data_IF_518281055250
#
_entry.id   IF_518281055250
#
_cell.length_a   1.000
_cell.length_b   1.000
_cell.length_c   1.000
_cell.angle_alpha   90.00
_cell.angle_beta   90.00
_cell.angle_gamma   90.00
#
_symmetry.space_group_name_H-M   'P 1'
#
loop_
_entity.id
_entity.type
_entity.pdbx_description
1 polymer ?
#
# COMPACT_ATOMS: atom_id res chain seq x y z
N UNK A 1 -30.08 25.75 -22.25
CA UNK A 1 -28.88 24.13 -22.36
C UNK A 1 -27.93 24.66 -22.87
N UNK A 2 -27.40 23.00 -22.81
CA UNK A 2 -25.74 23.12 -23.50
C UNK A 2 -25.65 22.60 -24.79
N UNK A 3 -24.98 23.65 -25.60
CA UNK A 3 -25.31 23.83 -27.00
C UNK A 3 -24.20 22.34 -27.71
N UNK A 4 -23.35 21.44 -26.95
CA UNK A 4 -22.65 20.45 -27.32
C UNK A 4 -22.84 19.46 -26.22
N UNK A 5 -22.43 18.25 -26.14
CA UNK A 5 -22.41 16.95 -25.31
C UNK A 5 -21.49 16.33 -25.59
N UNK A 6 -20.63 15.37 -25.18
CA UNK A 6 -19.70 14.85 -25.58
C UNK A 6 -20.47 13.36 -25.79
N UNK A 7 -19.83 12.91 -26.94
CA UNK A 7 -20.33 11.20 -27.71
C UNK A 7 -19.62 10.47 -26.31
N UNK A 8 -20.79 9.67 -25.64
CA UNK A 8 -20.34 8.67 -24.74
C UNK A 8 -20.41 7.52 -24.92
N UNK A 9 -21.12 6.99 -25.62
CA UNK A 9 -21.60 5.58 -26.42
C UNK A 9 -20.14 5.32 -27.36
N UNK A 10 -19.80 6.19 -28.75
CA UNK A 10 -18.98 5.18 -29.70
C UNK A 10 -17.77 5.63 -29.62
N UNK A 11 -17.19 6.77 -28.46
CA UNK A 11 -16.06 7.01 -28.02
C UNK A 11 -15.21 6.55 -26.75
N UNK A 12 -14.06 5.92 -27.06
CA UNK A 12 -13.81 4.93 -25.87
C UNK A 12 -13.32 5.84 -24.20
N UNK A 13 -13.45 5.19 -23.38
CA UNK A 13 -12.88 6.02 -21.90
C UNK A 13 -12.02 6.65 -22.15
N UNK A 14 -10.65 6.33 -22.40
CA UNK A 14 -9.83 6.66 -22.50
C UNK A 14 -9.23 7.82 -23.32
N UNK A 15 -10.30 7.92 -24.62
CA UNK A 15 -9.82 8.97 -25.11
C UNK A 15 -11.03 9.90 -24.74
N UNK A 16 -12.20 9.93 -23.96
CA UNK A 16 -13.25 10.80 -23.51
C UNK A 16 -12.08 11.35 -22.19
N UNK A 17 -11.74 10.57 -21.21
CA UNK A 17 -10.66 11.23 -20.12
C UNK A 17 -9.48 12.29 -20.95
N UNK A 18 -9.20 11.75 -21.75
CA UNK A 18 -8.08 13.01 -22.23
C UNK A 18 -8.70 14.52 -22.98
N UNK A 19 -9.87 14.53 -22.86
CA UNK A 19 -10.65 15.75 -23.53
C UNK A 19 -10.55 17.02 -22.62
N UNK A 20 -10.35 18.00 -23.13
CA UNK A 20 -9.82 19.21 -22.30
C UNK A 20 -11.20 19.70 -21.77
N UNK A 21 -12.47 19.28 -22.06
CA UNK A 21 -13.94 20.06 -22.01
C UNK A 21 -14.68 18.86 -20.87
N UNK A 22 -14.17 17.92 -20.74
CA UNK A 22 -15.08 16.61 -19.79
C UNK A 22 -14.82 17.44 -18.62
N UNK A 23 -15.73 17.23 -17.80
CA UNK A 23 -15.98 17.88 -16.57
C UNK A 23 -14.78 17.40 -15.70
N UNK A 24 -14.30 18.23 -15.23
CA UNK A 24 -12.73 17.78 -14.03
C UNK A 24 -13.05 17.12 -12.66
N UNK A 25 -14.48 17.29 -12.67
CA UNK A 25 -14.86 16.46 -11.11
C UNK A 25 -14.80 14.79 -11.50
N UNK A 26 -15.35 14.52 -12.92
CA UNK A 26 -15.09 12.88 -13.42
C UNK A 26 -13.98 12.62 -13.58
N UNK A 27 -12.56 13.79 -14.51
CA UNK A 27 -11.23 13.40 -14.02
C UNK A 27 -10.86 13.18 -12.87
N UNK A 28 -11.08 13.59 -11.76
CA UNK A 28 -10.63 14.06 -10.53
C UNK A 28 -10.94 12.33 -9.89
N UNK A 29 -12.35 12.26 -9.71
CA UNK A 29 -12.90 10.87 -9.55
C UNK A 29 -12.82 9.53 -9.91
N UNK A 30 -11.69 9.58 -11.54
CA UNK A 30 -11.54 8.52 -12.06
C UNK A 30 -9.69 8.41 -11.23
N UNK A 31 -9.07 9.63 -11.13
CA UNK A 31 -8.03 9.48 -10.49
C UNK A 31 -7.92 9.08 -9.29
N UNK A 32 -8.89 8.98 -8.20
CA UNK A 32 -9.31 8.54 -7.03
C UNK A 32 -8.64 7.32 -7.11
N UNK A 33 -10.28 6.90 -7.82
CA UNK A 33 -10.66 5.11 -7.94
C UNK A 33 -9.21 4.42 -8.11
N UNK A 34 -8.60 5.27 -9.39
CA UNK A 34 -7.13 4.59 -9.67
C UNK A 34 -6.16 4.29 -9.11
N UNK A 35 -6.16 5.35 -7.98
CA UNK A 35 -5.14 5.65 -6.88
C UNK A 35 -5.65 4.29 -5.42
N UNK A 36 -6.73 4.52 -5.32
CA UNK A 36 -7.60 3.43 -4.15
C UNK A 36 -7.22 1.89 -4.85
N UNK A 37 -7.29 1.63 -6.34
CA UNK A 37 -7.34 0.17 -6.33
C UNK A 37 -5.31 -0.19 -6.50
N UNK A 38 -4.55 1.11 -6.83
CA UNK A 38 -3.36 0.39 -6.61
C UNK A 38 -2.92 0.18 -4.99
N UNK A 39 -3.64 1.01 -4.11
CA UNK A 39 -3.87 1.34 -2.57
C UNK A 39 -4.04 -0.33 -2.07
N UNK A 40 -4.92 -0.35 -2.39
CA UNK A 40 -5.98 -1.97 -1.95
C UNK A 40 -5.10 -2.81 -2.95
N UNK A 41 -4.30 -2.87 -3.91
CA UNK A 41 -3.70 -3.90 -4.34
C UNK A 41 -2.20 -4.01 -4.17
N UNK A 42 -1.53 -3.35 -3.38
CA UNK A 42 -0.57 -3.21 -2.36
C UNK A 42 -0.44 -4.44 -1.27
N UNK A 43 0.51 -5.54 -1.17
CA UNK A 43 0.43 -6.06 0.10
C UNK A 43 0.66 -5.02 1.08
N UNK A 44 0.10 -5.70 2.29
CA UNK A 44 -0.04 -5.10 3.41
C UNK A 44 1.31 -5.52 4.19
N UNK A 45 2.80 -4.61 4.16
CA UNK A 45 3.54 -5.12 5.00
C UNK A 45 3.56 -5.69 6.09
N UNK A 46 4.00 -6.77 6.20
CA UNK A 46 3.97 -7.72 7.41
C UNK A 46 5.15 -7.14 8.43
N UNK A 47 4.50 -6.54 9.35
CA UNK A 47 5.50 -6.15 10.56
C UNK A 47 5.75 -6.92 11.44
N UNK A 48 7.16 -7.43 11.08
CA UNK A 48 7.71 -8.32 11.81
C UNK A 48 7.85 -8.00 13.54
N UNK A 49 6.83 -8.62 14.19
CA UNK A 49 6.96 -7.87 15.89
C UNK A 49 7.86 -9.13 16.71
N UNK A 50 8.33 -10.14 15.88
CA UNK A 50 8.43 -11.42 16.90
C UNK A 50 10.14 -11.72 16.55
N UNK A 51 10.96 -11.26 17.40
CA UNK A 51 12.43 -11.40 17.15
C UNK A 51 13.02 -12.23 18.19
N UNK A 52 14.15 -13.41 17.86
CA UNK A 52 14.85 -13.88 18.65
C UNK A 52 16.69 -13.54 17.98
N UNK A 53 17.42 -13.41 19.00
CA UNK A 53 18.77 -12.74 19.39
C UNK A 53 19.65 -14.18 20.08
N UNK A 54 20.00 -14.40 18.47
CA UNK A 54 21.07 -15.68 18.29
C UNK A 54 22.01 -15.09 19.33
N UNK A 55 22.66 -14.23 19.56
CA UNK A 55 23.82 -14.14 20.52
C UNK A 55 23.47 -14.08 22.35
N UNK A 56 22.07 -13.82 22.73
CA UNK A 56 21.92 -13.89 23.90
C UNK A 56 20.53 -15.12 24.40
N UNK A 57 20.40 -15.86 23.04
CA UNK A 57 19.57 -16.68 22.72
C UNK A 57 18.04 -16.12 23.94
N UNK A 58 17.77 -14.86 23.61
CA UNK A 58 16.44 -14.09 23.89
C UNK A 58 15.76 -13.79 23.17
N UNK A 59 14.17 -14.19 23.11
CA UNK A 59 12.95 -13.91 22.54
C UNK A 59 12.45 -12.62 22.57
N UNK A 60 12.09 -11.65 22.04
CA UNK A 60 11.62 -10.47 22.29
C UNK A 60 10.68 -9.83 21.26
N UNK A 61 9.81 -8.92 21.50
CA UNK A 61 9.02 -8.58 20.55
C UNK A 61 9.46 -6.88 20.18
N UNK A 62 8.14 -6.31 19.59
CA UNK A 62 8.21 -4.93 19.09
C UNK A 62 9.46 -4.88 18.14
N UNK A 63 10.67 -3.29 18.37
CA UNK A 63 11.05 -2.94 17.72
C UNK A 63 12.51 -3.75 17.17
N UNK A 64 13.24 -4.24 16.52
CA UNK A 64 14.56 -4.93 16.10
C UNK A 64 15.50 -4.38 16.92
N UNK A 65 15.41 -4.15 18.45
CA UNK A 65 16.44 -4.15 19.33
C UNK A 65 16.36 -5.01 20.69
N UNK A 66 17.79 -5.76 20.45
CA UNK A 66 17.73 -6.53 21.72
C UNK A 66 18.49 -5.80 22.92
N UNK A 67 17.53 -6.18 23.78
CA UNK A 67 17.27 -5.12 25.09
C UNK A 67 18.94 -5.34 26.09
N UNK A 68 19.06 -6.43 26.15
CA UNK A 68 20.54 -7.26 26.63
C UNK A 68 21.11 -6.99 25.85
N UNK A 69 21.37 -6.95 24.26
CA UNK A 69 22.73 -6.51 23.76
C UNK A 69 22.65 -5.32 23.33
N UNK A 70 21.95 -4.13 23.59
CA UNK A 70 21.85 -2.91 22.84
C UNK A 70 21.81 -2.85 21.60
N UNK A 71 21.62 -3.66 20.46
CA UNK A 71 21.56 -3.89 19.08
C UNK A 71 20.43 -4.80 18.40
N UNK A 72 19.96 -4.90 17.74
CA UNK A 72 19.47 -5.73 16.42
C UNK A 72 20.16 -6.17 16.11
N UNK A 73 21.17 -6.19 15.27
CA UNK A 73 22.67 -7.09 14.89
C UNK A 73 22.46 -8.65 14.37
N UNK A 74 22.20 -9.01 15.42
CA UNK A 74 21.75 -10.50 15.84
C UNK A 74 20.47 -10.70 16.21
N UNK A 75 19.67 -10.09 15.66
CA UNK A 75 18.55 -10.56 16.08
C UNK A 75 17.82 -11.27 14.65
N UNK A 76 17.36 -12.52 14.15
CA UNK A 76 16.55 -12.80 13.34
C UNK A 76 14.83 -12.75 13.67
N UNK A 77 13.95 -13.12 12.66
CA UNK A 77 12.67 -13.21 13.03
C UNK A 77 12.38 -14.90 13.78
N UNK A 78 11.69 -14.67 14.77
CA UNK A 78 11.56 -15.55 15.88
C UNK A 78 10.28 -16.51 15.14
N UNK A 79 10.49 -17.32 14.38
CA UNK A 79 9.33 -18.85 13.87
C UNK A 79 8.82 -19.33 14.94
N UNK A 80 9.21 -19.38 15.64
CA UNK A 80 8.74 -20.11 16.74
C UNK A 80 7.51 -19.04 17.77
N UNK A 81 7.96 -18.01 17.74
CA UNK A 81 6.26 -17.16 18.31
C UNK A 81 5.72 -17.80 16.92
N UNK A 82 4.67 -18.57 16.96
CA UNK A 82 3.41 -18.73 15.93
C UNK A 82 3.28 -17.91 14.57
N UNK A 83 3.15 -18.21 13.29
CA UNK A 83 2.59 -17.67 12.39
C UNK A 83 1.10 -17.59 12.63
N UNK A 84 0.77 -15.75 12.29
CA UNK A 84 0.06 -15.18 12.26
C UNK A 84 -1.33 -15.71 11.68
#
# INVERSE_FOLDING_TARGET
PAWFEHDQHTVSTSVLMQCAWLDPEVKAEARHRKLRSIIGGLDTPVTVLSWYCVWCENHYQGDKRCVPCGTGIYSIEDTDAGNP
#
